data_IF_673723993198
#
_entry.id   IF_673723993198
#
_cell.length_a   1.000
_cell.length_b   1.000
_cell.length_c   1.000
_cell.angle_alpha   90.00
_cell.angle_beta   90.00
_cell.angle_gamma   90.00
#
_symmetry.space_group_name_H-M   'P 1'
#
loop_
_entity.id
_entity.type
_entity.pdbx_description
1 polymer ?
#
# COMPACT_ATOMS: atom_id res chain seq x y z
N UNK A 1 -3.14 27.39 5.75
CA UNK A 1 -2.83 26.18 4.95
C UNK A 1 -3.62 25.38 4.40
N UNK A 2 -3.87 24.23 3.43
CA UNK A 2 -4.20 23.69 3.70
C UNK A 2 -3.59 22.43 3.67
N UNK A 3 -4.23 21.19 4.90
CA UNK A 3 -3.48 20.38 4.92
C UNK A 3 -4.55 19.00 4.82
N UNK A 4 -3.59 17.98 4.15
CA UNK A 4 -4.12 16.44 3.39
C UNK A 4 -3.43 15.67 4.70
N UNK A 5 -4.85 14.33 4.50
CA UNK A 5 -4.00 13.36 5.11
C UNK A 5 -3.94 12.37 4.14
N UNK A 6 -2.53 11.50 4.30
CA UNK A 6 -2.86 10.33 3.16
C UNK A 6 -2.72 9.07 4.17
N UNK A 7 -3.53 7.85 3.59
CA UNK A 7 -4.01 7.11 4.39
C UNK A 7 -2.99 5.99 3.28
N UNK A 8 -2.17 5.48 3.43
CA UNK A 8 -1.43 4.43 2.90
C UNK A 8 -1.29 3.00 3.44
N UNK A 9 -1.29 2.08 2.42
CA UNK A 9 -1.69 0.43 3.09
C UNK A 9 -0.10 0.31 2.01
N UNK A 10 0.47 -0.98 2.69
CA UNK A 10 1.22 -1.89 2.11
C UNK A 10 1.08 -2.55 1.48
N UNK A 11 1.18 -2.92 0.19
CA UNK A 11 0.98 -4.13 -0.44
C UNK A 11 2.10 -4.87 -0.89
N UNK A 12 2.27 -6.39 -1.05
CA UNK A 12 3.29 -7.09 -1.84
C UNK A 12 2.87 -8.40 -2.30
N UNK A 13 3.88 -9.13 -2.84
CA UNK A 13 3.55 -10.43 -3.01
C UNK A 13 3.25 -11.08 -1.69
N UNK A 14 2.34 -12.07 -1.28
CA UNK A 14 2.30 -12.78 -0.23
C UNK A 14 2.67 -13.97 -0.18
N UNK A 15 4.00 -14.64 -1.15
CA UNK A 15 5.07 -15.76 -1.51
C UNK A 15 6.10 -15.53 -1.16
N UNK A 16 7.00 -16.49 -0.64
CA UNK A 16 8.07 -16.79 -0.74
C UNK A 16 9.02 -16.24 -1.34
N UNK A 17 10.09 -15.66 -1.48
CA UNK A 17 11.15 -15.02 -2.25
C UNK A 17 12.47 -15.57 -1.82
N UNK A 18 12.89 -16.59 -2.16
CA UNK A 18 14.10 -16.99 -2.31
C UNK A 18 15.20 -16.31 -3.46
N UNK A 19 15.06 -16.58 -4.63
CA UNK A 19 15.99 -16.03 -6.06
C UNK A 19 15.41 -16.02 -6.60
N UNK A 20 15.79 -15.64 -7.87
CA UNK A 20 15.60 -15.51 -9.26
C UNK A 20 15.50 -16.89 -10.12
N UNK A 21 16.51 -17.89 -9.59
CA UNK A 21 16.42 -19.09 -10.21
C UNK A 21 15.85 -20.05 -9.14
N UNK A 22 15.22 -20.08 -8.17
CA UNK A 22 14.55 -20.73 -7.42
C UNK A 22 13.45 -21.87 -8.39
N UNK A 23 13.47 -22.92 -8.27
CA UNK A 23 12.73 -23.47 -9.09
C UNK A 23 11.21 -23.17 -8.47
N UNK A 24 10.72 -22.60 -7.30
CA UNK A 24 9.15 -22.81 -7.12
C UNK A 24 9.32 -21.04 -6.74
N UNK A 25 10.36 -20.45 -5.46
CA UNK A 25 10.43 -19.49 -4.85
C UNK A 25 10.91 -18.15 -5.77
N UNK A 26 10.64 -18.15 -7.19
CA UNK A 26 11.27 -17.03 -7.81
C UNK A 26 10.61 -15.61 -8.24
N UNK A 27 9.30 -15.81 -7.80
CA UNK A 27 8.45 -14.84 -8.34
C UNK A 27 9.01 -13.18 -7.82
N UNK A 28 9.21 -12.10 -8.10
CA UNK A 28 10.10 -11.39 -7.22
C UNK A 28 8.84 -10.86 -6.54
N UNK A 29 8.83 -10.28 -5.36
CA UNK A 29 7.98 -9.29 -4.19
C UNK A 29 8.08 -7.94 -4.61
N UNK A 30 6.95 -7.82 -5.68
CA UNK A 30 6.49 -6.73 -5.89
C UNK A 30 6.24 -5.61 -4.78
N UNK A 31 6.62 -5.00 -3.95
CA UNK A 31 6.57 -4.11 -3.01
C UNK A 31 6.19 -2.52 -3.20
N UNK A 32 4.89 -2.24 -2.50
CA UNK A 32 4.59 -0.60 -2.80
C UNK A 32 3.69 0.12 -1.44
N UNK A 33 3.35 1.14 -1.48
CA UNK A 33 2.22 1.62 -0.87
C UNK A 33 1.39 2.00 -2.27
N UNK A 34 -0.12 1.76 -1.69
CA UNK A 34 -1.14 2.38 -1.89
C UNK A 34 -2.44 2.73 -1.52
N UNK A 35 -3.03 3.68 -1.89
CA UNK A 35 -4.06 4.36 -0.87
C UNK A 35 -4.35 6.18 -1.19
N UNK A 36 -4.74 6.95 -0.75
CA UNK A 36 -5.93 8.23 -0.57
C UNK A 36 -5.30 8.85 -0.22
N UNK A 37 -5.14 9.62 -0.96
CA UNK A 37 -5.08 11.96 0.00
C UNK A 37 -6.40 12.62 -0.25
N UNK A 38 -6.74 12.59 1.08
CA UNK A 38 -7.97 13.60 1.43
C UNK A 38 -7.62 15.03 1.98
N UNK A 39 -8.52 15.57 1.62
CA UNK A 39 -8.18 17.16 2.48
C UNK A 39 -8.37 16.48 4.01
N UNK A 40 -8.10 17.37 4.75
CA UNK A 40 -8.45 17.28 5.94
C UNK A 40 -9.76 17.65 7.22
N UNK A 41 -10.13 18.31 6.46
CA UNK A 41 -11.52 18.33 6.55
C UNK A 41 -12.44 17.27 6.39
N UNK A 42 -11.99 16.73 5.36
CA UNK A 42 -12.74 15.66 4.90
C UNK A 42 -13.09 14.28 5.40
N UNK A 43 -11.56 13.85 6.34
CA UNK A 43 -11.51 12.96 6.96
C UNK A 43 -12.60 12.23 7.67
N UNK A 44 -12.70 13.34 8.58
CA UNK A 44 -13.68 12.84 10.00
C UNK A 44 -14.96 11.83 8.62
N UNK A 45 -15.84 13.03 7.42
CA UNK A 45 -16.57 12.40 7.29
C UNK A 45 -16.34 11.19 6.29
N UNK A 46 -15.73 10.61 5.44
CA UNK A 46 -14.90 9.58 5.14
C UNK A 46 -15.40 8.68 5.71
N UNK A 47 -15.02 8.91 6.97
CA UNK A 47 -14.46 7.39 8.07
C UNK A 47 -15.69 6.97 8.60
N UNK A 48 -16.43 7.71 8.46
CA UNK A 48 -17.89 7.34 8.85
C UNK A 48 -19.03 6.94 8.13
N UNK A 49 -18.88 6.87 7.33
CA UNK A 49 -19.87 6.04 5.85
C UNK A 49 -19.17 4.52 5.65
#
# INVERSE_FOLDING_TARGET
>A
MTHYVAYLDKFGHLGQYVSRHHPRYKTPPAFGFAGLILPATEVRKFAIY
#
